data_IF_421705018612
#
_entry.id   IF_421705018612
#
_cell.length_a   1.000
_cell.length_b   1.000
_cell.length_c   1.000
_cell.angle_alpha   90.00
_cell.angle_beta   90.00
_cell.angle_gamma   90.00
#
_symmetry.space_group_name_H-M   'P 1'
#
loop_
_entity.id
_entity.type
_entity.pdbx_description
1 polymer ?
#
# COMPACT_ATOMS: atom_id res chain seq x y z
N UNK A 1 -5.77 35.82 16.10
CA UNK A 1 -5.08 34.72 16.59
C UNK A 1 -6.45 33.30 16.39
N UNK A 2 -6.23 32.79 14.92
CA UNK A 2 -6.74 31.84 14.47
C UNK A 2 -6.19 30.67 15.88
N UNK A 3 -7.24 29.94 16.23
CA UNK A 3 -7.16 28.81 17.26
C UNK A 3 -7.02 27.59 16.02
N UNK A 4 -5.70 27.05 15.96
CA UNK A 4 -5.11 26.02 15.47
C UNK A 4 -6.20 25.43 16.32
N UNK A 5 -7.51 24.72 15.19
CA UNK A 5 -8.33 23.13 15.80
C UNK A 5 -7.20 22.37 15.38
N UNK A 6 -6.87 21.87 16.66
CA UNK A 6 -6.01 20.65 16.69
C UNK A 6 -6.99 19.07 15.88
N UNK A 7 -6.59 18.81 14.73
CA UNK A 7 -7.53 18.06 13.33
C UNK A 7 -7.10 16.88 14.52
N UNK A 8 -8.33 16.38 14.73
CA UNK A 8 -8.89 15.15 15.47
C UNK A 8 -8.53 14.01 14.88
N UNK A 9 -7.63 12.87 14.83
CA UNK A 9 -7.33 11.73 13.95
C UNK A 9 -8.31 10.75 13.58
N UNK A 10 -9.49 11.05 12.79
CA UNK A 10 -10.39 9.82 12.35
C UNK A 10 -10.07 8.72 12.45
N UNK A 11 -10.30 8.04 13.13
CA UNK A 11 -10.40 6.47 12.73
C UNK A 11 -10.75 6.04 11.70
N UNK A 12 -9.98 4.73 11.00
CA UNK A 12 -10.82 4.45 9.66
C UNK A 12 -12.72 3.73 10.04
N UNK A 13 -12.64 3.10 11.17
CA UNK A 13 -13.97 3.04 10.85
C UNK A 13 -15.09 4.03 11.25
N UNK A 14 -15.33 4.93 11.09
CA UNK A 14 -15.37 6.47 11.67
C UNK A 14 -15.60 7.01 10.09
N UNK A 15 -14.93 6.45 9.08
CA UNK A 15 -15.08 7.11 7.96
C UNK A 15 -16.24 6.48 6.89
N UNK A 16 -16.61 7.48 6.35
CA UNK A 16 -18.01 6.74 5.09
C UNK A 16 -17.47 5.25 4.55
N UNK A 17 -18.06 4.43 4.02
CA UNK A 17 -17.85 3.57 3.55
C UNK A 17 -18.37 3.77 2.27
N UNK A 18 -17.63 4.07 1.22
CA UNK A 18 -17.89 4.39 0.00
C UNK A 18 -17.48 3.03 -0.92
N UNK A 19 -16.35 2.73 -0.74
CA UNK A 19 -16.06 1.55 -1.55
C UNK A 19 -16.21 0.24 -0.88
N UNK A 20 -16.71 -0.83 -2.18
CA UNK A 20 -17.32 -2.54 -1.34
C UNK A 20 -15.94 -3.09 -1.32
N UNK A 21 -15.06 -2.75 -2.06
CA UNK A 21 -13.71 -3.82 -2.45
C UNK A 21 -12.28 -2.76 -2.06
N UNK A 22 -11.52 -3.29 -1.69
CA UNK A 22 -10.13 -2.46 -1.75
C UNK A 22 -9.69 -2.26 -2.88
N UNK A 23 -9.39 -3.29 -3.71
CA UNK A 23 -8.93 -3.04 -4.43
C UNK A 23 -9.63 -2.21 -5.78
N UNK A 24 -11.00 -1.40 -5.50
CA UNK A 24 -11.58 -0.48 -5.93
C UNK A 24 -11.02 0.73 -5.65
N UNK A 25 -10.88 0.75 -3.92
CA UNK A 25 -10.54 1.84 -3.36
C UNK A 25 -8.61 2.11 -3.63
N UNK A 26 -8.35 1.14 -3.84
CA UNK A 26 -6.25 1.04 -3.69
C UNK A 26 -6.23 1.71 -5.48
N UNK A 27 -7.64 1.48 -6.60
CA UNK A 27 -7.62 1.92 -7.66
C UNK A 27 -7.84 3.59 -7.82
N UNK A 28 -8.76 3.75 -7.33
CA UNK A 28 -9.19 5.13 -6.89
C UNK A 28 -8.03 5.93 -6.48
N UNK A 29 -7.78 5.53 -5.39
CA UNK A 29 -6.28 6.29 -4.76
C UNK A 29 -5.12 6.27 -5.98
N UNK A 30 -5.08 5.40 -6.82
CA UNK A 30 -3.98 5.95 -7.57
C UNK A 30 -4.18 6.97 -8.42
N UNK A 31 -5.28 7.02 -8.74
CA UNK A 31 -5.95 8.13 -9.48
C UNK A 31 -5.77 9.34 -9.19
N UNK A 32 -5.61 9.59 -7.54
CA UNK A 32 -5.66 10.52 -6.82
C UNK A 32 -4.64 11.06 -6.22
N UNK A 33 -3.44 10.15 -6.75
CA UNK A 33 -1.92 10.14 -6.61
C UNK A 33 -1.32 10.88 -8.33
N UNK A 34 -2.02 10.61 -9.04
CA UNK A 34 -1.38 10.57 -10.39
C UNK A 34 -1.06 12.05 -10.49
N UNK A 35 -1.78 13.38 -10.36
CA UNK A 35 -1.37 14.67 -10.60
C UNK A 35 -0.24 15.11 -9.24
N UNK A 36 0.36 14.53 -8.60
CA UNK A 36 1.38 14.99 -7.54
C UNK A 36 2.58 14.35 -8.12
N UNK A 37 2.42 12.79 -9.11
CA UNK A 37 3.31 12.04 -9.45
C UNK A 37 4.01 12.87 -10.76
N UNK A 38 2.63 13.45 -11.46
CA UNK A 38 3.23 14.17 -12.85
C UNK A 38 3.49 15.67 -12.47
N UNK A 39 3.13 15.83 -11.44
CA UNK A 39 3.66 17.08 -10.82
C UNK A 39 5.53 17.49 -10.63
N UNK A 40 5.66 15.92 -10.36
CA UNK A 40 6.95 15.71 -10.16
C UNK A 40 8.35 15.29 -10.97
N UNK A 41 7.32 15.13 -11.63
CA UNK A 41 8.09 14.74 -13.54
C UNK A 41 7.79 13.14 -13.95
N UNK A 42 6.96 12.60 -13.05
CA UNK A 42 6.58 11.03 -13.07
C UNK A 42 5.45 10.33 -13.58
N UNK A 43 5.69 8.94 -14.67
CA UNK A 43 3.64 8.85 -14.70
C UNK A 43 3.82 7.69 -14.48
N UNK A 44 2.93 7.63 -13.28
CA UNK A 44 2.12 5.97 -12.73
C UNK A 44 1.92 5.02 -13.88
N UNK A 45 2.44 4.28 -13.78
CA UNK A 45 2.20 3.30 -15.50
C UNK A 45 1.12 2.64 -14.92
N UNK A 46 0.49 1.71 -15.96
CA UNK A 46 -0.48 0.65 -15.51
C UNK A 46 -0.08 -0.19 -14.73
N UNK A 47 -0.92 -0.46 -13.40
CA UNK A 47 -0.71 -1.47 -12.67
C UNK A 47 -2.24 -2.14 -12.17
N UNK A 48 -2.02 -3.74 -12.22
CA UNK A 48 -2.70 -4.17 -11.31
C UNK A 48 -2.65 -4.29 -9.32
N UNK A 49 -3.50 -3.90 -9.14
CA UNK A 49 -3.58 -3.77 -7.33
C UNK A 49 -4.60 -5.00 -6.93
N UNK A 50 -3.76 -5.40 -5.95
CA UNK A 50 -4.63 -6.54 -5.18
C UNK A 50 -3.90 -6.61 -4.09
N UNK A 51 -5.20 -6.77 -2.80
CA UNK A 51 -4.80 -6.85 -1.11
C UNK A 51 -4.04 -8.21 -0.99
N UNK A 52 -2.97 -8.56 -0.87
CA UNK A 52 -2.37 -10.26 -0.71
C UNK A 52 -1.15 -9.96 0.29
N UNK A 53 -0.57 -11.38 0.62
CA UNK A 53 1.08 -11.45 1.19
C UNK A 53 1.74 -11.41 -0.16
N UNK A 54 3.04 -11.00 0.15
CA UNK A 54 3.89 -11.41 -0.74
C UNK A 54 4.31 -12.77 -0.81
N UNK A 55 5.19 -12.79 -1.70
CA UNK A 55 5.72 -13.86 -2.18
C UNK A 55 6.91 -14.69 -0.69
N UNK A 56 7.21 -13.96 0.33
CA UNK A 56 7.69 -13.93 1.13
C UNK A 56 6.61 -14.57 2.38
N UNK A 57 5.35 -14.57 2.09
CA UNK A 57 4.54 -14.88 3.13
C UNK A 57 3.93 -14.52 4.02
N UNK A 58 3.42 -15.03 4.72
CA UNK A 58 3.04 -14.05 6.28
C UNK A 58 3.63 -14.70 7.29
N UNK A 59 3.99 -14.22 8.14
CA UNK A 59 5.22 -14.68 8.91
C UNK A 59 4.72 -14.30 10.28
N UNK A 60 4.32 -14.67 11.24
CA UNK A 60 3.71 -14.04 12.84
C UNK A 60 4.94 -13.66 13.41
N UNK A 61 5.41 -12.84 14.59
CA UNK A 61 6.24 -12.32 15.62
C UNK A 61 7.67 -12.17 15.05
N UNK A 62 7.59 -11.66 13.81
CA UNK A 62 8.70 -11.16 13.25
C UNK A 62 8.85 -9.52 12.61
N UNK A 63 9.79 -8.91 12.63
CA UNK A 63 9.99 -7.64 12.32
C UNK A 63 9.97 -7.32 10.85
N UNK A 64 10.12 -8.63 10.01
CA UNK A 64 10.72 -8.34 8.42
C UNK A 64 9.39 -8.92 7.70
N UNK A 65 8.25 -8.28 8.37
CA UNK A 65 6.76 -8.49 7.36
C UNK A 65 6.62 -7.16 6.19
N UNK A 66 6.88 -7.87 5.23
CA UNK A 66 6.57 -7.17 3.72
C UNK A 66 5.17 -6.22 3.76
N UNK A 67 5.11 -4.98 3.73
CA UNK A 67 3.75 -4.21 4.01
C UNK A 67 3.23 -4.05 2.37
N UNK A 68 4.13 -4.01 1.91
CA UNK A 68 3.47 -3.89 0.22
C UNK A 68 5.03 -4.53 -1.14
N UNK A 69 4.65 -5.16 -1.81
CA UNK A 69 5.16 -5.79 -3.12
C UNK A 69 5.34 -5.32 -4.35
N UNK A 70 5.61 -4.60 -5.62
CA UNK A 70 5.50 -4.81 -6.71
C UNK A 70 6.39 -5.52 -7.62
N UNK A 71 6.04 -6.37 -7.92
CA UNK A 71 6.21 -7.25 -8.85
C UNK A 71 6.43 -6.68 -10.68
N UNK A 72 7.61 -6.94 -10.83
CA UNK A 72 8.43 -6.45 -11.90
C UNK A 72 7.11 -6.98 -13.33
N UNK A 73 7.15 -5.98 -14.71
CA UNK A 73 6.21 -6.33 -15.62
C UNK A 73 6.85 -7.85 -16.36
N UNK A 74 7.63 -8.26 -16.19
CA UNK A 74 8.21 -9.58 -16.55
C UNK A 74 7.69 -10.74 -16.23
N UNK A 75 7.42 -10.66 -14.87
CA UNK A 75 6.60 -11.65 -13.71
C UNK A 75 4.72 -11.71 -14.29
N UNK A 76 4.70 -10.80 -14.45
CA UNK A 76 3.18 -11.16 -15.56
C UNK A 76 2.93 -11.41 -16.66
N UNK A 77 1.94 -11.64 -17.15
CA UNK A 77 1.05 -12.63 -18.57
C UNK A 77 0.81 -11.53 -19.31
N UNK A 78 0.50 -10.34 -18.95
CA UNK A 78 -0.54 -8.93 -19.41
C UNK A 78 0.80 -7.93 -19.54
N UNK A 79 2.11 -8.42 -18.88
CA UNK A 79 3.57 -7.21 -19.05
C UNK A 79 3.01 -6.00 -18.09
N UNK A 80 2.13 -6.25 -17.18
CA UNK A 80 1.69 -5.00 -16.34
C UNK A 80 2.28 -5.44 -15.06
N UNK A 81 2.76 -4.17 -14.45
CA UNK A 81 3.19 -4.32 -12.53
C UNK A 81 2.08 -4.64 -12.23
N UNK A 82 2.62 -5.74 -11.14
CA UNK A 82 1.44 -5.89 -10.06
C UNK A 82 1.64 -5.98 -8.71
N UNK A 83 0.67 -5.25 -7.95
CA UNK A 83 1.24 -4.59 -6.77
C UNK A 83 0.22 -5.20 -5.44
N UNK A 84 0.47 -5.58 -4.60
CA UNK A 84 -0.02 -6.01 -3.42
C UNK A 84 0.56 -4.87 -2.09
N UNK A 85 -0.80 -5.11 -1.63
CA UNK A 85 -0.69 -4.39 -0.51
C UNK A 85 -1.23 -5.38 0.83
N UNK A 86 -0.16 -5.28 1.69
CA UNK A 86 -0.28 -6.56 2.95
C UNK A 86 -1.94 -6.38 3.53
N UNK A 87 -2.25 -7.74 3.67
CA UNK A 87 -3.84 -7.75 4.29
C UNK A 87 -3.34 -7.16 5.88
N UNK A 88 -2.53 -7.02 6.23
CA UNK A 88 -1.81 -7.11 7.64
C UNK A 88 -2.36 -4.84 7.98
N UNK A 89 -2.11 -4.25 6.89
CA UNK A 89 -3.00 -3.03 6.49
C UNK A 89 -4.26 -2.56 6.92
N UNK A 90 -4.35 -2.16 7.78
CA UNK A 90 -6.03 -1.73 8.11
C UNK A 90 -6.30 -0.15 8.56
N UNK A 91 -4.87 0.60 8.70
CA UNK A 91 -5.31 1.94 8.85
C UNK A 91 -5.03 2.60 7.90
N UNK A 92 -5.46 3.27 6.88
CA UNK A 92 -5.95 3.78 5.60
C UNK A 92 -4.64 4.62 5.08
N UNK A 93 -4.13 5.30 5.87
CA UNK A 93 -2.62 6.24 5.99
C UNK A 93 -1.88 5.62 5.52
N UNK A 94 -1.40 4.16 6.35
CA UNK A 94 -0.67 3.49 5.95
C UNK A 94 -0.65 2.74 4.59
N UNK A 95 -1.79 2.38 4.42
CA UNK A 95 -1.70 1.70 3.36
C UNK A 95 -1.48 2.91 2.11
N UNK A 96 -2.10 4.28 2.04
CA UNK A 96 -1.47 5.19 0.94
C UNK A 96 0.04 5.34 0.96
N UNK A 97 0.70 5.19 2.21
CA UNK A 97 2.24 5.63 2.25
C UNK A 97 2.79 4.25 1.51
N UNK A 98 2.01 3.05 1.86
CA UNK A 98 2.73 1.81 1.41
C UNK A 98 2.01 1.69 -0.02
N UNK A 99 0.97 2.45 -0.93
CA UNK A 99 0.74 2.30 -2.53
C UNK A 99 2.02 2.78 -2.97
N UNK A 100 1.84 4.52 -2.45
CA UNK A 100 2.50 5.39 -3.06
C UNK A 100 4.56 4.53 -3.26
N UNK A 101 5.03 3.91 -2.00
CA UNK A 101 6.35 3.82 -1.93
C UNK A 101 6.30 2.15 -3.33
N UNK A 102 5.36 1.27 -3.35
CA UNK A 102 5.11 0.49 -4.22
C UNK A 102 5.13 0.97 -5.89
N UNK A 103 4.63 2.46 -5.87
CA UNK A 103 4.32 2.96 -7.02
C UNK A 103 5.28 3.30 -7.70
N UNK A 104 6.33 3.61 -6.61
CA UNK A 104 7.91 4.26 -7.07
C UNK A 104 8.65 3.25 -7.78
N UNK A 105 8.16 1.74 -7.07
CA UNK A 105 9.02 0.81 -7.86
C UNK A 105 8.19 0.21 -9.29
N UNK A 106 6.86 0.79 -9.52
CA UNK A 106 6.35 0.19 -11.07
C UNK A 106 6.83 1.22 -11.85
N UNK A 107 7.31 2.57 -11.24
CA UNK A 107 8.09 3.71 -12.42
C UNK A 107 9.82 3.15 -12.79
N UNK A 108 9.90 2.32 -11.88
CA UNK A 108 11.32 1.45 -12.46
C UNK A 108 11.31 0.16 -12.75
N UNK A 109 10.07 0.22 -12.91
CA UNK A 109 9.89 -1.81 -13.03
C UNK A 109 10.64 -2.22 -12.59
N UNK A 110 10.99 -2.16 -11.05
CA UNK A 110 11.36 -2.80 -10.27
C UNK A 110 12.85 -3.13 -10.08
N UNK A 111 13.89 -2.26 -11.10
CA UNK A 111 15.14 -2.63 -11.77
C UNK A 111 15.98 -1.95 -10.77
N UNK A 112 16.00 -0.97 -9.38
CA UNK A 112 17.07 -0.47 -8.76
C UNK A 112 16.49 -0.80 -7.34
N UNK A 113 15.47 -1.52 -7.12
CA UNK A 113 15.09 -1.68 -5.33
C UNK A 113 15.30 -0.35 -4.63
N UNK A 114 16.15 -0.19 -3.39
CA UNK A 114 16.18 0.98 -2.34
C UNK A 114 16.92 1.91 -2.97
N UNK A 115 17.53 1.33 -4.12
CA UNK A 115 18.90 2.03 -4.55
C UNK A 115 18.70 3.10 -5.22
N UNK A 116 19.53 4.25 -5.38
CA UNK A 116 19.85 5.72 -5.94
C UNK A 116 18.73 6.22 -6.75
N UNK A 117 18.26 5.30 -7.71
CA UNK A 117 17.16 5.98 -8.30
C UNK A 117 15.76 5.82 -7.38
N UNK A 118 15.59 4.84 -7.12
CA UNK A 118 14.43 5.04 -5.57
C UNK A 118 14.58 6.19 -4.75
N UNK A 119 15.44 6.17 -4.44
CA UNK A 119 15.77 7.44 -3.66
C UNK A 119 15.59 8.65 -4.27
N UNK A 120 15.83 9.07 -5.46
CA UNK A 120 15.46 10.38 -6.17
C UNK A 120 13.56 10.27 -6.28
N UNK A 121 13.39 9.43 -6.84
CA UNK A 121 12.00 9.66 -6.93
C UNK A 121 11.20 9.92 -5.83
N UNK A 122 11.36 9.28 -4.97
CA UNK A 122 10.74 9.46 -3.49
C UNK A 122 11.02 10.57 -2.60
N UNK A 123 12.49 10.82 -2.70
CA UNK A 123 12.77 12.22 -2.65
C UNK A 123 11.66 13.38 -3.57
N UNK A 124 11.99 13.42 -4.74
CA UNK A 124 10.89 14.58 -5.55
C UNK A 124 9.31 14.12 -5.39
N UNK A 125 9.27 12.91 -4.99
CA UNK A 125 7.69 12.46 -4.56
C UNK A 125 7.67 13.10 -2.73
N UNK A 126 8.47 13.52 -2.25
CA UNK A 126 8.35 13.59 -0.62
C UNK A 126 8.00 12.51 0.23
N UNK A 127 8.51 12.15 -0.19
CA UNK A 127 7.96 10.62 0.50
C UNK A 127 8.79 10.12 1.79
N UNK A 128 8.29 9.06 3.04
CA UNK A 128 9.01 9.49 4.14
C UNK A 128 10.00 8.14 3.82
N UNK A 129 10.01 7.49 2.79
CA UNK A 129 11.08 6.46 2.44
C UNK A 129 12.56 6.78 1.90
N UNK A 130 12.61 8.25 1.71
CA UNK A 130 13.81 8.81 1.58
C UNK A 130 14.23 9.63 2.74
N UNK A 131 15.46 9.26 3.22
CA UNK A 131 16.21 10.37 4.87
C UNK A 131 16.39 11.71 4.43
N UNK A 132 16.65 11.93 2.90
CA UNK A 132 16.61 13.53 2.67
C UNK A 132 15.61 14.20 2.64
N UNK A 133 14.56 13.60 2.64
CA UNK A 133 12.99 14.17 2.77
C UNK A 133 12.83 14.93 4.15
N UNK A 134 12.73 16.22 4.48
CA UNK A 134 12.49 17.04 5.34
C UNK A 134 10.94 17.01 5.73
N UNK A 135 11.19 17.27 7.43
CA UNK A 135 9.68 16.80 7.75
C UNK A 135 8.75 18.13 7.77
N UNK A 136 9.34 19.07 6.95
CA UNK A 136 8.16 20.09 6.33
C UNK A 136 7.63 19.86 5.16
N UNK A 137 8.23 19.21 4.42
CA UNK A 137 7.81 19.14 3.00
C UNK A 137 7.54 16.91 3.18
N UNK A 138 7.66 16.40 4.09
CA UNK A 138 6.46 15.30 4.14
C UNK A 138 5.40 15.40 5.12
N UNK A 139 5.48 16.42 6.04
CA UNK A 139 4.10 16.97 6.25
C UNK A 139 3.15 17.43 5.35
N UNK A 140 3.27 18.16 3.99
CA UNK A 140 2.60 18.81 3.06
C UNK A 140 2.45 17.09 2.46
N UNK A 141 3.33 16.20 2.30
CA UNK A 141 2.42 15.28 1.59
C UNK A 141 1.54 14.19 2.46
N UNK A 142 1.21 14.13 3.69
CA UNK A 142 0.71 13.77 4.62
C UNK A 142 -0.66 14.41 4.38
N UNK A 143 -0.70 15.65 4.63
CA UNK A 143 -1.95 16.92 4.18
C UNK A 143 -2.55 16.19 2.72
N UNK A 144 -1.83 16.19 1.99
CA UNK A 144 -2.74 15.55 0.63
C UNK A 144 -3.08 14.12 0.29
N UNK A 145 -2.40 13.53 1.48
CA UNK A 145 -3.03 12.21 1.63
C UNK A 145 -4.60 12.03 2.77
N UNK A 146 -4.30 12.91 3.61
CA UNK A 146 -5.95 13.53 4.10
C UNK A 146 -6.49 13.38 3.38
N UNK A 147 -6.29 14.90 2.74
CA UNK A 147 -7.49 15.49 1.91
C UNK A 147 -8.08 14.29 0.60
N UNK A 148 -6.60 13.39 0.20
CA UNK A 148 -7.16 11.85 -0.46
C UNK A 148 -8.26 11.01 0.33
N UNK A 149 -8.09 10.72 1.72
CA UNK A 149 -8.72 9.62 2.51
C UNK A 149 -10.18 10.58 3.12
N UNK A 150 -10.34 11.97 2.68
CA UNK A 150 -11.75 12.49 2.87
C UNK A 150 -12.67 12.15 1.54
N UNK A 151 -12.05 11.99 0.44
CA UNK A 151 -12.65 11.73 -0.72
C UNK A 151 -12.69 9.83 -0.45
N UNK A 152 -11.88 9.23 -0.58
CA UNK A 152 -11.71 7.79 -0.75
C UNK A 152 -12.84 6.88 0.87
N UNK A 153 -12.68 7.92 2.06
CA UNK A 153 -14.06 7.20 3.41
C UNK A 153 -12.59 6.33 3.73
N UNK A 154 -13.72 5.22 4.22
CA UNK A 154 -12.62 3.90 4.82
C UNK A 154 -12.16 3.21 3.82
N UNK A 155 -11.35 2.53 4.45
CA UNK A 155 -10.53 1.53 3.68
C UNK A 155 -11.32 0.19 3.93
N UNK A 156 -11.90 -0.80 2.93
CA UNK A 156 -13.35 -1.73 3.31
C UNK A 156 -12.20 -2.92 4.20
N UNK A 157 -11.32 -2.79 4.85
CA UNK A 157 -11.18 -4.07 4.95
C UNK A 157 -10.71 -4.23 6.47
N UNK A 158 -10.25 -4.89 7.39
CA UNK A 158 -9.99 -5.26 8.66
C UNK A 158 -8.74 -6.42 8.53
N UNK A 159 -7.78 -5.67 9.03
CA UNK A 159 -6.05 -6.34 9.55
C UNK A 159 -6.32 -7.23 10.27
N UNK A 160 -5.08 -7.71 9.34
CA UNK A 160 -4.92 -9.05 10.31
C UNK A 160 -4.27 -8.99 11.44
N UNK A 161 -4.77 -9.93 12.14
CA UNK A 161 -4.04 -9.85 13.86
C UNK A 161 -2.48 -10.90 13.68
N UNK A 162 -1.46 -9.30 13.91
CA UNK A 162 0.23 -10.36 13.74
C UNK A 162 0.64 -11.18 14.68
N UNK A 163 -0.74 -11.38 15.90
CA UNK A 163 -0.86 -12.61 16.60
C UNK A 163 -0.59 -14.03 16.61
N UNK A 164 -1.70 -14.17 15.53
CA UNK A 164 -2.36 -15.10 14.66
C UNK A 164 -1.61 -16.08 13.79
N UNK A 165 -0.71 -17.02 13.38
CA UNK A 165 -0.43 -17.49 12.08
C UNK A 165 -1.47 -17.87 11.20
N UNK A 166 -1.49 -18.33 10.15
CA UNK A 166 -2.10 -19.38 9.39
C UNK A 166 -2.10 -20.62 9.76
N UNK A 167 -2.74 -21.91 10.29
CA UNK A 167 -3.35 -22.77 10.73
C UNK A 167 -2.42 -24.18 10.13
N UNK A 168 -1.21 -24.91 10.61
CA UNK A 168 -0.10 -24.98 10.08
C UNK A 168 -1.29 -26.21 9.25
N UNK A 169 -0.51 -26.63 7.96
CA UNK A 169 -0.71 -27.89 7.36
C UNK A 169 -0.72 -29.23 7.78
N UNK A 170 -0.28 -29.04 8.98
CA UNK A 170 -0.19 -30.44 9.36
C UNK A 170 -1.12 -32.04 8.85
N UNK A 171 -2.53 -31.92 8.27
CA UNK A 171 -3.64 -32.59 8.46
C UNK A 171 -4.27 -32.39 6.76
N UNK A 172 -3.24 -32.75 6.07
CA UNK A 172 -3.87 -32.67 4.60
C UNK A 172 -4.10 -34.35 4.86
N UNK A 173 -5.85 -34.23 5.38
CA UNK A 173 -6.39 -36.22 5.28
C UNK A 173 -6.28 -36.50 4.00
N UNK A 174 -5.54 -37.44 3.73
CA UNK A 174 -5.26 -38.44 2.79
C UNK A 174 -6.89 -38.72 2.40
N UNK A 175 -6.86 -39.03 0.62
CA UNK A 175 -8.58 -39.25 0.27
C UNK A 175 -8.60 -40.74 0.85
N UNK A 176 -9.02 -40.44 2.07
CA UNK A 176 -9.90 -42.31 2.30
C UNK A 176 -10.81 -41.91 3.24
N UNK A 177 -11.75 -41.29 3.19
CA UNK A 177 -13.09 -41.20 3.94
C UNK A 177 -14.29 -40.50 3.19
N UNK A 178 -13.98 -41.02 1.90
CA UNK A 178 -15.68 -41.07 1.11
C UNK A 178 -16.12 -42.47 0.73
N UNK A 179 -15.78 -43.48 1.59
CA UNK A 179 -16.36 -45.05 1.71
C UNK A 179 -16.80 -45.37 3.33
N UNK A 180 -17.94 -45.35 3.56
CA UNK A 180 -18.85 -46.12 3.91
C UNK A 180 -20.10 -45.24 4.14
#
# INVERSE_FOLDING_TARGET
MDTVKKRIRIKNEDRPLIHKYAEVWLHEAVELMRPSFTAAGYEIPPVHLSVGFSSSGYRVNTKRLTMGTCCSRRMDKDGINQIFISPILDEPMDVLVTLAHELVHAIDDCKHSHGPVFQKISKDLKLADCMAVNLFDFRDTVRSYQSMLDQLGRYPRGGYHRRYGFPSNTALVTHEQLAA
#
